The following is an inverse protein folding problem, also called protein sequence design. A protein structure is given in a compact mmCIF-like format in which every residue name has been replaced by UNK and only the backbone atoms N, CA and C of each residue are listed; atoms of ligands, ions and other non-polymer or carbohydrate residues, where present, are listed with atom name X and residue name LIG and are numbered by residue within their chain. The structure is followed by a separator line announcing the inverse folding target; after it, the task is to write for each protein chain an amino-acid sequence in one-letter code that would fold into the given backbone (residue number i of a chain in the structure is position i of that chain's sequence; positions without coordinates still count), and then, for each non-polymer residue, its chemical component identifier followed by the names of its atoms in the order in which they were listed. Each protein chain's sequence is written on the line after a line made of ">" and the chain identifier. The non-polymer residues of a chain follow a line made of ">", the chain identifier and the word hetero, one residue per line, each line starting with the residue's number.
data_IF_670717031904
#
_entry.id   IF_670717031904
#
_cell.length_a   1.000
_cell.length_b   1.000
_cell.length_c   1.000
_cell.angle_alpha   90.00
_cell.angle_beta   90.00
_cell.angle_gamma   90.00
#
_symmetry.space_group_name_H-M   'P 1'
#
loop_
_entity.id
_entity.type
_entity.pdbx_description
1 polymer ?
#
# COMPACT_ATOMS: atom_id res chain seq x y z
N UNK A 1 8.86 7.46 -30.47
CA UNK A 1 8.41 8.67 -28.85
C UNK A 1 9.10 7.39 -28.23
N UNK A 2 10.05 7.40 -27.68
CA UNK A 2 10.65 6.82 -26.14
C UNK A 2 9.51 7.25 -25.24
N UNK A 3 8.79 5.99 -24.87
CA UNK A 3 8.48 5.98 -23.35
C UNK A 3 8.74 6.05 -22.21
N UNK A 4 9.52 7.08 -21.85
CA UNK A 4 9.82 7.54 -20.81
C UNK A 4 10.11 5.71 -19.69
N UNK A 5 11.15 4.90 -19.60
CA UNK A 5 10.87 3.66 -18.67
C UNK A 5 10.49 4.20 -17.65
N UNK A 6 9.34 4.49 -17.55
CA UNK A 6 8.48 4.56 -15.90
C UNK A 6 9.19 3.76 -15.07
N UNK A 7 10.14 4.62 -13.99
CA UNK A 7 10.83 4.18 -12.56
C UNK A 7 10.68 3.16 -12.11
N UNK A 8 10.97 2.08 -11.82
CA UNK A 8 10.13 0.91 -11.26
C UNK A 8 10.42 0.73 -10.10
N UNK A 9 9.98 0.97 -9.17
CA UNK A 9 10.03 0.84 -7.10
C UNK A 9 10.40 -0.42 -7.10
N UNK A 10 11.59 -0.89 -6.45
CA UNK A 10 12.00 -2.29 -5.75
C UNK A 10 10.97 -2.74 -4.62
N UNK A 11 10.24 -3.50 -4.56
CA UNK A 11 9.31 -4.12 -3.19
C UNK A 11 10.42 -4.60 -2.37
N UNK A 12 10.59 -3.59 -1.15
CA UNK A 12 11.57 -3.85 0.27
C UNK A 12 10.37 -4.84 1.30
N UNK A 13 10.83 -6.15 1.59
CA UNK A 13 10.13 -6.53 2.35
C UNK A 13 10.33 -6.40 4.12
N UNK A 14 11.62 -5.75 4.10
CA UNK A 14 11.88 -5.57 5.31
C UNK A 14 12.51 -7.03 5.97
N UNK A 15 13.91 -6.80 6.23
CA UNK A 15 14.60 -8.22 6.71
C UNK A 15 14.32 -8.49 8.15
N UNK A 16 14.01 -10.35 8.46
CA UNK A 16 13.44 -10.07 9.79
C UNK A 16 12.42 -9.97 10.20
N UNK A 17 10.99 -9.27 9.44
CA UNK A 17 9.96 -8.80 10.29
C UNK A 17 8.60 -9.99 10.00
N UNK A 18 9.30 -11.11 10.26
CA UNK A 18 8.19 -12.14 10.36
C UNK A 18 7.29 -12.22 10.81
N UNK A 19 6.54 -11.22 11.49
CA UNK A 19 5.33 -10.67 12.40
C UNK A 19 4.43 -10.93 11.22
N UNK A 20 4.36 -10.17 9.81
CA UNK A 20 3.22 -9.77 9.06
C UNK A 20 2.96 -10.89 8.11
N UNK A 21 3.23 -12.42 8.51
CA UNK A 21 3.14 -13.53 7.22
C UNK A 21 2.22 -14.03 8.37
N UNK A 22 0.87 -14.19 7.42
CA UNK A 22 0.02 -14.80 7.59
C UNK A 22 -0.15 -16.54 7.09
N UNK A 23 -0.31 -17.79 7.06
CA UNK A 23 -1.10 -18.88 6.85
C UNK A 23 -1.92 -18.92 6.14
N UNK A 24 -2.77 -17.61 6.23
CA UNK A 24 -3.91 -17.51 5.09
C UNK A 24 -3.90 -16.47 3.92
N UNK A 25 -4.54 -16.97 3.00
CA UNK A 25 -4.57 -16.39 1.61
C UNK A 25 -5.34 -15.59 1.51
N UNK A 26 -6.32 -14.75 2.61
CA UNK A 26 -6.32 -13.12 2.32
C UNK A 26 -5.52 -12.62 3.33
N UNK A 27 -5.88 -10.87 2.86
CA UNK A 27 -5.48 -10.12 4.05
C UNK A 27 -5.99 -9.85 5.27
N UNK A 28 -5.78 -9.52 6.26
CA UNK A 28 -6.37 -9.36 7.79
C UNK A 28 -5.78 -8.54 9.02
N UNK A 29 -6.17 -9.05 10.16
CA UNK A 29 -5.61 -8.57 11.37
C UNK A 29 -5.69 -9.44 12.40
N UNK A 30 -4.48 -9.47 13.23
CA UNK A 30 -4.52 -10.20 14.28
C UNK A 30 -3.83 -9.02 15.63
N UNK A 31 -4.56 -9.29 16.72
CA UNK A 31 -4.20 -8.33 17.60
C UNK A 31 -3.35 -9.51 18.57
N UNK A 32 -2.45 -8.68 18.73
CA UNK A 32 -0.95 -9.32 19.67
C UNK A 32 -0.64 -8.88 20.53
N UNK A 33 -1.01 -8.74 21.74
CA UNK A 33 -1.03 -7.83 22.65
C UNK A 33 -1.76 -6.65 22.86
N UNK A 34 -1.28 -5.43 23.15
CA UNK A 34 -2.06 -4.26 23.09
C UNK A 34 -2.05 -3.41 21.30
N UNK A 35 -1.61 -4.22 20.67
CA UNK A 35 -1.69 -3.95 19.21
C UNK A 35 -2.15 -4.97 18.34
N UNK A 36 -3.18 -3.99 16.84
CA UNK A 36 -3.49 -4.73 15.66
C UNK A 36 -1.97 -4.72 15.08
N UNK A 37 -1.84 -5.76 14.41
CA UNK A 37 -1.28 -6.10 13.10
C UNK A 37 -1.55 -6.41 12.15
N UNK A 38 -1.62 -5.88 11.19
CA UNK A 38 -1.65 -5.98 9.54
C UNK A 38 -0.86 -7.29 9.17
N UNK A 39 -1.95 -8.50 8.66
CA UNK A 39 -1.57 -9.82 8.25
C UNK A 39 -1.43 -9.66 6.86
N UNK A 40 -0.68 -9.85 6.08
CA UNK A 40 -0.43 -10.19 4.29
C UNK A 40 -0.52 -11.70 4.03
N UNK A 41 -1.64 -11.55 3.08
CA UNK A 41 -1.45 -13.29 2.62
C UNK A 41 -0.46 -14.10 2.60
N UNK A 42 -0.71 -15.21 2.79
CA UNK A 42 0.86 -16.39 2.41
C UNK A 42 0.91 -16.34 0.85
N UNK A 43 0.01 -16.33 0.24
CA UNK A 43 0.15 -16.06 -1.98
C UNK A 43 1.29 -14.88 -2.00
N UNK A 44 1.40 -13.53 -1.16
CA UNK A 44 2.29 -12.65 -1.24
C UNK A 44 2.89 -12.94 -1.33
N UNK A 45 3.61 -12.89 -3.12
CA UNK A 45 5.21 -13.01 -3.43
C UNK A 45 5.75 -11.88 -3.63
N UNK A 46 6.54 -11.47 -3.74
CA UNK A 46 7.64 -10.11 -4.02
C UNK A 46 7.32 -9.86 -5.14
N UNK A 47 7.04 -10.13 -6.35
CA UNK A 47 6.82 -9.97 -7.57
C UNK A 47 5.41 -9.19 -7.85
N UNK A 48 4.35 -10.36 -7.07
CA UNK A 48 2.75 -9.59 -6.62
C UNK A 48 2.85 -8.38 -5.82
N UNK A 49 3.96 -7.82 -5.08
CA UNK A 49 4.05 -6.94 -4.19
C UNK A 49 4.43 -5.92 -4.64
N UNK A 50 5.47 -6.25 -5.63
CA UNK A 50 6.22 -5.25 -6.56
C UNK A 50 5.71 -4.74 -7.86
N UNK A 51 4.37 -5.49 -8.36
CA UNK A 51 3.51 -4.94 -9.38
C UNK A 51 2.71 -4.24 -8.60
N UNK A 52 2.16 -4.96 -7.27
CA UNK A 52 1.27 -3.62 -6.63
C UNK A 52 1.34 -2.11 -6.69
N UNK A 53 3.02 -2.17 -5.88
CA UNK A 53 3.79 -0.79 -5.48
C UNK A 53 3.87 -0.12 -6.79
N UNK A 54 4.39 -0.83 -8.26
CA UNK A 54 4.15 -0.49 -9.37
C UNK A 54 2.91 0.42 -10.01
N UNK A 55 1.78 -0.21 -9.70
CA UNK A 55 0.48 -0.16 -10.28
C UNK A 55 -0.34 0.83 -9.23
N UNK A 56 0.19 1.33 -8.21
CA UNK A 56 -0.37 1.76 -7.05
C UNK A 56 -0.62 3.58 -7.35
N UNK A 57 -1.09 3.95 -6.37
CA UNK A 57 -1.19 5.81 -6.47
C UNK A 57 0.14 6.10 -6.02
N UNK A 58 0.51 7.19 -6.88
CA UNK A 58 1.97 7.49 -6.22
C UNK A 58 1.13 9.16 -5.16
N UNK A 59 1.91 9.05 -4.07
CA UNK A 59 1.53 10.71 -3.40
C UNK A 59 2.99 11.10 -3.24
N UNK A 60 2.81 12.36 -3.46
CA UNK A 60 4.06 13.12 -3.30
C UNK A 60 4.09 14.73 -2.39
N UNK A 61 4.42 14.50 -1.74
CA UNK A 61 4.29 15.47 -0.93
C UNK A 61 4.81 16.94 -0.78
N UNK A 62 3.98 17.80 -1.47
CA UNK A 62 4.00 19.19 -1.53
C UNK A 62 5.02 19.86 -1.29
N UNK A 63 5.14 19.81 0.37
CA UNK A 63 5.96 20.84 1.00
C UNK A 63 7.56 20.71 0.80
N UNK A 64 7.67 19.51 -0.03
CA UNK A 64 9.27 18.99 -0.60
C UNK A 64 9.11 18.13 -2.03
N UNK A 65 9.46 19.15 -2.60
CA UNK A 65 9.33 18.47 -3.97
C UNK A 65 11.18 17.42 -3.96
N UNK A 66 10.43 16.59 -3.65
CA UNK A 66 11.49 14.75 -4.07
C UNK A 66 11.31 14.50 -5.39
N UNK A 67 12.22 13.60 -6.11
CA UNK A 67 12.47 12.77 -7.52
C UNK A 67 11.89 11.61 -7.39
N UNK A 68 10.72 11.83 -5.92
CA UNK A 68 10.28 10.19 -5.95
C UNK A 68 9.13 10.08 -4.77
N UNK A 69 7.90 9.39 -4.94
CA UNK A 69 6.62 9.32 -4.36
C UNK A 69 7.04 9.15 -2.62
N UNK A 70 6.53 10.33 -1.73
CA UNK A 70 6.95 9.89 -0.35
C UNK A 70 5.86 8.64 0.30
N UNK A 71 4.33 8.47 -0.40
CA UNK A 71 3.63 7.43 0.00
C UNK A 71 3.22 6.92 -1.59
N UNK A 72 3.16 5.39 -1.44
CA UNK A 72 2.40 4.44 -2.36
C UNK A 72 1.66 4.32 -2.20
N UNK A 73 -0.02 4.20 -2.68
CA UNK A 73 -1.40 3.48 -1.92
C UNK A 73 -1.81 2.36 -3.07
N UNK A 74 -1.80 1.12 -2.32
CA UNK A 74 -2.48 0.21 -3.12
C UNK A 74 -3.98 -0.20 -2.64
N UNK A 75 -4.47 -0.90 -3.04
CA UNK A 75 -6.06 -1.67 -2.50
C UNK A 75 -5.39 -3.03 -3.11
N UNK A 76 -5.66 -4.57 -2.40
CA UNK A 76 -5.44 -5.36 -2.58
C UNK A 76 -6.51 -6.35 -1.75
N UNK A 77 -7.81 -7.13 -2.10
CA UNK A 77 -8.97 -7.76 -1.70
C UNK A 77 -9.12 -6.90 -0.87
N UNK A 78 -9.56 -5.47 -1.16
CA UNK A 78 -10.17 -4.65 -0.16
C UNK A 78 -10.01 -4.37 1.14
N UNK A 79 -8.77 -4.15 0.65
CA UNK A 79 -7.51 -3.82 2.12
C UNK A 79 -6.78 -2.67 1.07
N UNK A 80 -6.82 -1.43 2.19
CA UNK A 80 -5.71 -0.42 1.38
C UNK A 80 -4.29 -0.47 2.07
N UNK A 81 -3.38 -0.45 1.10
CA UNK A 81 -1.78 -0.60 1.43
C UNK A 81 -1.01 0.92 1.75
N UNK A 82 -0.41 1.21 2.18
CA UNK A 82 0.57 2.32 2.32
C UNK A 82 1.98 1.60 2.02
N UNK A 83 2.71 1.97 1.09
CA UNK A 83 4.37 1.77 0.84
C UNK A 83 4.83 3.20 1.00
N UNK A 84 5.70 2.98 1.80
CA UNK A 84 6.92 4.24 2.33
C UNK A 84 8.75 3.60 2.05
N UNK A 85 9.21 5.01 1.45
CA UNK A 85 10.27 4.62 0.88
C UNK A 85 11.39 4.19 1.95
N UNK A 86 12.07 2.88 1.85
CA UNK A 86 13.09 2.02 2.34
C UNK A 86 14.49 2.50 2.01
N UNK A 87 14.96 2.80 0.74
CA UNK A 87 15.91 3.98 -0.14
C UNK A 87 14.89 4.74 -1.05
N UNK A 88 15.24 6.03 -0.40
CA UNK A 88 14.68 6.90 -1.21
C UNK A 88 15.39 7.00 -2.90
N UNK A 89 14.20 6.79 -3.41
CA UNK A 89 13.86 6.69 -4.64
C UNK A 89 14.41 5.72 -5.61
N UNK A 90 14.81 4.25 -4.39
CA UNK A 90 14.76 3.31 -5.36
C UNK A 90 13.84 2.10 -4.29
N UNK A 91 13.39 1.82 -3.27
CA UNK A 91 12.73 1.18 -2.79
C UNK A 91 11.70 1.49 -1.85
N UNK A 92 10.39 0.39 -1.75
CA UNK A 92 9.61 0.76 -0.92
C UNK A 92 9.11 -0.32 -0.02
N UNK A 93 8.76 -0.37 1.59
CA UNK A 93 8.08 -1.15 2.05
C UNK A 93 6.30 -0.57 2.49
N UNK A 94 5.52 -1.55 1.97
CA UNK A 94 4.08 -2.19 2.24
C UNK A 94 4.06 -2.34 3.14
N UNK A 95 2.63 -1.65 3.58
CA UNK A 95 2.26 -2.16 4.91
C UNK A 95 0.69 -1.83 4.89
N UNK A 96 -0.60 -2.91 5.50
CA UNK A 96 -1.75 -2.65 5.36
C UNK A 96 -1.85 -1.29 6.36
N UNK A 97 -2.69 0.10 5.56
CA UNK A 97 -3.29 0.74 6.56
C UNK A 97 -4.27 0.55 7.50
N UNK A 98 -4.27 0.58 8.29
CA UNK A 98 -5.31 0.52 10.17
C UNK A 98 -5.98 1.29 9.95
N UNK A 99 -6.29 2.87 9.57
CA UNK A 99 -7.33 4.00 9.45
C UNK A 99 -7.13 4.95 8.78
N UNK A 100 -8.60 4.79 8.20
CA UNK A 100 -8.32 6.57 7.05
C UNK A 100 -7.86 7.68 7.64
N UNK A 101 -7.75 7.96 8.66
CA UNK A 101 -7.26 9.31 9.55
C UNK A 101 -5.43 9.00 9.19
N UNK A 102 -4.78 8.12 9.45
CA UNK A 102 -3.51 8.56 8.92
C UNK A 102 -3.07 8.48 7.46
N UNK A 103 -4.49 8.90 6.68
CA UNK A 103 -3.76 9.26 5.20
C UNK A 103 -3.65 10.72 4.93
N UNK A 104 -2.97 11.09 3.92
CA UNK A 104 -2.89 12.51 3.86
C UNK A 104 -4.38 13.23 3.76
N UNK A 105 -4.37 14.32 3.97
CA UNK A 105 -5.58 15.27 3.61
C UNK A 105 -6.00 15.92 2.65
N UNK A 106 -5.57 14.93 2.00
CA UNK A 106 -5.62 15.37 0.21
C UNK A 106 -6.69 14.91 -0.25
N UNK A 107 -7.91 14.91 -1.24
CA UNK A 107 -8.98 14.61 -1.31
C UNK A 107 -8.94 14.01 -2.89
N UNK A 108 -7.41 14.06 -3.38
CA UNK A 108 -7.27 12.98 -4.58
C UNK A 108 -6.57 11.85 -4.11
N UNK A 109 -6.15 11.55 -2.65
CA UNK A 109 -5.61 10.60 -2.40
C UNK A 109 -7.24 9.50 -1.89
N UNK A 110 -7.84 9.94 -1.68
CA UNK A 110 -9.24 9.34 -1.20
C UNK A 110 -10.00 8.47 -2.24
N UNK A 111 -9.98 9.83 -3.34
CA UNK A 111 -10.44 9.35 -4.94
C UNK A 111 -9.44 8.50 -5.34
N UNK A 112 -8.65 8.50 -5.54
CA UNK A 112 -7.55 7.72 -6.19
C UNK A 112 -7.24 5.72 -5.37
N UNK A 113 -7.64 5.95 -3.81
CA UNK A 113 -8.27 5.01 -3.06
C UNK A 113 -9.08 3.89 -3.72
N UNK A 114 -10.30 4.96 -4.13
CA UNK A 114 -11.40 4.42 -4.54
C UNK A 114 -11.30 3.38 -5.95
N UNK A 115 -10.64 4.59 -6.59
CA UNK A 115 -10.59 4.19 -8.38
C UNK A 115 -9.54 2.70 -8.26
N UNK A 116 -8.45 2.51 -7.71
CA UNK A 116 -8.26 1.34 -7.23
C UNK A 116 -8.82 0.12 -6.50
N UNK A 117 -9.85 0.80 -5.55
CA UNK A 117 -10.24 -0.47 -4.86
C UNK A 117 -11.34 -0.53 -6.26
N UNK A 118 -11.97 0.04 -6.87
CA UNK A 118 -12.85 -0.38 -7.92
C UNK A 118 -12.44 -1.10 -8.75
N UNK A 119 -10.89 -0.99 -9.21
CA UNK A 119 -10.20 -2.29 -10.32
C UNK A 119 -9.98 -3.40 -9.10
N UNK A 120 -9.65 -3.49 -8.24
CA UNK A 120 -9.95 -4.85 -7.32
C UNK A 120 -10.99 -5.39 -7.42
N UNK A 121 -12.31 -4.54 -7.30
CA UNK A 121 -13.60 -4.79 -7.40
C UNK A 121 -14.12 -4.74 -5.76
N UNK A 122 -13.33 -4.19 -5.18
CA UNK A 122 -13.86 -4.17 -3.79
C UNK A 122 -13.91 -2.61 -3.08
N UNK A 123 -14.72 -2.20 -4.30
CA UNK A 123 -14.94 -0.39 -3.97
C UNK A 123 -16.00 -0.36 -2.70
N UNK A 124 -16.72 -1.24 -2.41
CA UNK A 124 -17.81 -1.15 -1.44
C UNK A 124 -17.13 -1.47 -0.09
N UNK A 125 -16.31 -2.55 0.33
CA UNK A 125 -15.72 -2.78 1.15
C UNK A 125 -14.47 -1.21 1.86
N UNK A 126 -13.51 -0.76 0.74
CA UNK A 126 -12.95 0.34 1.13
C UNK A 126 -13.77 1.37 1.42
N UNK A 127 -14.89 1.84 0.74
CA UNK A 127 -16.07 2.51 1.03
C UNK A 127 -16.21 3.01 2.64
N UNK A 128 -17.16 1.42 3.51
CA UNK A 128 -16.47 1.20 4.42
C UNK A 128 -15.79 1.32 5.19
N UNK A 129 -14.60 1.02 4.81
CA UNK A 129 -13.47 1.19 6.02
C UNK A 129 -12.97 2.86 6.03
N UNK A 130 -13.50 4.00 5.13
CA UNK A 130 -13.58 5.03 5.40
C UNK A 130 -14.74 5.73 6.32
N UNK A 131 -15.34 5.08 6.35
CA UNK A 131 -16.27 5.48 7.16
C UNK A 131 -16.16 4.80 8.97
N UNK A 132 -15.26 4.12 9.23
CA UNK A 132 -14.99 3.41 10.11
C UNK A 132 -14.22 4.18 11.26
#
# INVERSE_FOLDING_TARGET
>A
MEVPESKRWKYDRGDGRYKHRWNQDHPGHVTMGNRTVGKCPKSFTIEFAEAALNSGYEYFERRRPVGYPSRIFAVIKGTVYRAVPTLAGVSYHGFPELKPDDLPPDPAVKEAILDLAAADGSREEVEQWFKS
#
